data_IF_090426811579
#
_entry.id   IF_090426811579
#
_cell.length_a   1.000
_cell.length_b   1.000
_cell.length_c   1.000
_cell.angle_alpha   90.00
_cell.angle_beta   90.00
_cell.angle_gamma   90.00
#
_symmetry.space_group_name_H-M   'P 1'
#
loop_
_entity.id
_entity.type
_entity.pdbx_description
1 polymer ?
#
# COMPACT_ATOMS: atom_id res chain seq x y z
N UNK A 1 76.25 -1.18 12.10
CA UNK A 1 75.19 -2.09 12.00
C UNK A 1 74.24 -1.72 11.46
N UNK A 2 74.12 -0.68 11.02
CA UNK A 2 72.28 0.33 10.59
C UNK A 2 71.86 -0.03 9.22
N UNK A 3 72.94 -0.29 7.63
CA UNK A 3 72.26 -0.19 6.72
C UNK A 3 71.75 -1.35 6.33
N UNK A 4 72.09 -2.66 6.69
CA UNK A 4 71.87 -3.61 6.31
C UNK A 4 70.29 -4.22 6.42
N UNK A 5 69.87 -3.68 7.68
CA UNK A 5 68.53 -4.10 8.56
C UNK A 5 67.65 -3.09 7.45
N UNK A 6 68.09 -1.90 7.53
CA UNK A 6 66.77 -0.77 6.60
C UNK A 6 66.66 -1.42 5.14
N UNK A 7 67.61 -2.04 4.66
CA UNK A 7 67.93 -2.29 2.88
C UNK A 7 67.09 -3.88 2.59
N UNK A 8 66.47 -4.97 3.64
CA UNK A 8 65.84 -5.86 3.90
C UNK A 8 64.09 -5.34 4.19
N UNK A 9 63.98 -4.16 5.03
CA UNK A 9 63.06 -4.14 5.09
C UNK A 9 62.39 -3.39 3.84
N UNK A 10 63.16 -2.86 3.50
CA UNK A 10 62.38 -2.08 2.11
C UNK A 10 62.36 -2.93 0.86
N UNK A 11 62.83 -4.09 0.69
CA UNK A 11 63.04 -4.98 0.23
C UNK A 11 61.57 -5.85 0.07
N UNK A 12 61.13 -6.23 1.17
CA UNK A 12 60.29 -6.80 1.63
C UNK A 12 58.67 -6.47 1.48
N UNK A 13 58.85 -4.88 1.88
CA UNK A 13 57.56 -3.86 1.60
C UNK A 13 57.72 -3.47 0.02
N UNK A 14 58.25 -3.61 -0.54
CA UNK A 14 57.92 -3.56 -1.99
C UNK A 14 57.83 -5.34 -2.91
N UNK A 15 58.12 -5.82 -2.19
CA UNK A 15 57.33 -7.56 -2.84
C UNK A 15 56.09 -7.46 -2.36
N UNK A 16 55.66 -6.88 -1.06
CA UNK A 16 54.45 -6.92 -0.51
C UNK A 16 53.33 -6.42 -1.66
N UNK A 17 54.02 -5.27 -1.83
CA UNK A 17 53.21 -3.96 -2.56
C UNK A 17 52.93 -4.26 -4.37
N UNK A 18 53.77 -5.38 -4.95
CA UNK A 18 53.96 -5.62 -5.84
C UNK A 18 53.19 -7.14 -6.09
N UNK A 19 53.04 -7.85 -4.70
CA UNK A 19 52.10 -9.05 -5.17
C UNK A 19 50.60 -8.59 -5.03
N UNK A 20 50.28 -7.47 -4.18
CA UNK A 20 49.02 -6.84 -4.23
C UNK A 20 48.45 -6.49 -5.13
N UNK A 21 49.12 -5.48 -6.28
CA UNK A 21 49.19 -5.06 -6.94
C UNK A 21 48.42 -6.07 -8.46
N UNK A 22 49.18 -7.27 -8.23
CA UNK A 22 48.97 -8.80 -8.99
C UNK A 22 47.80 -9.58 -9.03
N UNK A 23 47.07 -9.52 -7.70
CA UNK A 23 46.07 -10.07 -7.33
C UNK A 23 45.00 -9.42 -7.68
N UNK A 24 45.37 -7.58 -7.37
CA UNK A 24 44.36 -7.06 -7.96
C UNK A 24 44.42 -6.88 -9.28
N UNK A 25 45.12 -6.70 -9.79
CA UNK A 25 45.45 -6.97 -11.33
C UNK A 25 44.72 -8.00 -11.95
N UNK A 26 44.72 -9.38 -11.36
CA UNK A 26 44.31 -10.88 -11.90
C UNK A 26 42.25 -10.42 -11.79
N UNK A 27 42.13 -10.23 -10.75
CA UNK A 27 40.50 -9.97 -10.43
C UNK A 27 39.89 -9.18 -12.10
N UNK A 28 40.48 -8.01 -12.65
CA UNK A 28 40.48 -7.50 -13.42
C UNK A 28 40.22 -8.28 -14.83
N UNK A 29 40.61 -9.13 -14.78
CA UNK A 29 40.71 -9.79 -16.26
C UNK A 29 39.70 -11.02 -16.31
N UNK A 30 38.89 -11.11 -15.27
CA UNK A 30 37.83 -12.53 -15.44
C UNK A 30 36.80 -11.73 -16.55
N UNK A 31 36.67 -12.29 -17.31
CA UNK A 31 35.44 -12.43 -18.37
C UNK A 31 34.50 -12.89 -17.76
N UNK A 32 32.84 -12.48 -17.75
CA UNK A 32 32.05 -12.68 -16.98
C UNK A 32 31.43 -13.07 -18.00
N UNK A 33 30.61 -14.63 -17.79
CA UNK A 33 30.45 -15.47 -18.40
C UNK A 33 28.33 -15.98 -17.94
N UNK A 34 27.47 -15.90 -18.60
CA UNK A 34 26.37 -16.47 -18.17
C UNK A 34 26.23 -17.54 -17.67
N UNK A 35 25.48 -17.25 -16.31
CA UNK A 35 25.42 -18.53 -15.43
C UNK A 35 24.61 -19.56 -15.77
N UNK A 36 24.41 -20.92 -15.47
CA UNK A 36 23.94 -22.24 -15.90
C UNK A 36 22.37 -21.96 -15.11
N UNK A 37 22.36 -21.35 -13.77
CA UNK A 37 21.35 -20.82 -13.52
C UNK A 37 21.28 -19.32 -13.15
N UNK A 38 20.50 -18.14 -14.17
CA UNK A 38 20.42 -17.06 -13.63
C UNK A 38 19.86 -16.34 -13.16
N UNK A 39 19.82 -15.16 -12.43
CA UNK A 39 19.80 -14.41 -11.34
C UNK A 39 18.40 -13.93 -11.62
N UNK A 40 17.23 -14.02 -10.72
CA UNK A 40 16.04 -13.57 -10.79
C UNK A 40 15.73 -12.81 -9.24
N UNK A 41 14.49 -11.53 -9.44
CA UNK A 41 13.87 -11.57 -8.15
C UNK A 41 12.54 -11.24 -8.37
N UNK A 42 11.83 -11.46 -7.94
CA UNK A 42 10.19 -10.89 -7.95
C UNK A 42 9.81 -9.80 -6.46
N UNK A 43 8.88 -9.08 -7.25
CA UNK A 43 9.00 -8.07 -6.09
C UNK A 43 7.39 -7.65 -6.00
N UNK A 44 6.48 -7.90 -4.86
CA UNK A 44 5.42 -7.61 -5.23
C UNK A 44 4.91 -6.12 -3.79
N UNK A 45 4.35 -5.84 -4.24
CA UNK A 45 3.74 -4.70 -2.83
C UNK A 45 2.28 -5.35 -2.66
N UNK A 46 2.26 -5.00 -1.06
CA UNK A 46 1.31 -5.40 -0.82
C UNK A 46 0.79 -4.50 0.39
N UNK A 47 -0.47 -3.47 0.28
CA UNK A 47 -0.40 -1.90 1.06
C UNK A 47 0.50 -1.25 0.73
N UNK A 48 1.21 -1.23 1.66
CA UNK A 48 2.95 -0.11 2.30
C UNK A 48 4.07 -1.50 2.20
N UNK A 49 3.80 -2.13 2.19
CA UNK A 49 4.92 -3.87 2.58
C UNK A 49 5.54 -4.01 1.21
N UNK A 50 6.50 -4.14 0.81
CA UNK A 50 7.22 -4.85 -0.48
C UNK A 50 7.90 -6.18 -0.08
N UNK A 51 6.93 -7.20 -0.29
CA UNK A 51 7.64 -8.25 -0.44
C UNK A 51 8.24 -8.97 -1.61
N UNK A 52 10.07 -9.03 -1.62
CA UNK A 52 10.78 -9.23 -2.24
C UNK A 52 12.16 -10.70 -2.34
N UNK A 53 11.93 -11.51 -3.55
CA UNK A 53 12.52 -12.82 -3.14
C UNK A 53 13.65 -12.52 -4.42
N UNK A 54 14.65 -12.62 -4.32
CA UNK A 54 16.09 -12.82 -4.58
C UNK A 54 16.17 -14.33 -4.83
N UNK A 55 16.56 -14.80 -6.08
CA UNK A 55 16.83 -16.27 -5.72
C UNK A 55 17.79 -16.34 -7.74
N UNK A 56 18.34 -17.49 -7.89
CA UNK A 56 18.70 -18.63 -9.21
C UNK A 56 17.77 -19.94 -9.29
N UNK A 57 17.91 -19.56 -10.96
CA UNK A 57 16.78 -20.37 -11.46
C UNK A 57 17.56 -21.54 -12.46
N UNK A 58 17.58 -22.81 -11.26
CA UNK A 58 18.31 -24.01 -11.74
C UNK A 58 17.33 -24.30 -12.79
N UNK A 59 17.31 -24.43 -14.21
CA UNK A 59 16.77 -25.67 -15.09
C UNK A 59 16.79 -27.17 -14.28
N UNK A 60 15.08 -27.66 -15.27
CA UNK A 60 15.08 -29.33 -14.87
C UNK A 60 16.25 -30.51 -15.67
N UNK A 61 16.34 -29.84 -17.46
CA UNK A 61 17.38 -30.53 -18.09
C UNK A 61 17.03 -31.91 -18.20
N UNK A 62 15.89 -32.06 -18.09
CA UNK A 62 15.77 -33.88 -18.11
C UNK A 62 15.88 -34.51 -16.55
N UNK A 63 16.35 -33.82 -15.85
CA UNK A 63 16.74 -34.81 -14.27
C UNK A 63 15.31 -34.74 -13.19
N UNK A 64 15.26 -35.84 -12.35
CA UNK A 64 14.60 -35.86 -11.87
C UNK A 64 14.79 -34.67 -10.24
N UNK A 65 14.05 -33.81 -10.38
CA UNK A 65 14.28 -32.98 -9.25
C UNK A 65 13.73 -33.57 -7.82
N UNK A 66 12.82 -33.92 -7.38
CA UNK A 66 12.29 -33.96 -6.10
C UNK A 66 12.92 -35.29 -5.51
N UNK A 67 13.33 -35.73 -4.70
CA UNK A 67 13.87 -36.67 -3.98
C UNK A 67 14.98 -37.70 -4.33
N UNK A 68 15.94 -36.94 -5.72
CA UNK A 68 17.30 -37.19 -6.19
C UNK A 68 17.98 -36.02 -6.40
N UNK A 69 17.53 -34.72 -7.29
CA UNK A 69 18.45 -33.52 -7.59
C UNK A 69 18.25 -32.63 -6.49
N UNK A 70 16.98 -32.35 -5.73
CA UNK A 70 16.76 -31.78 -4.14
C UNK A 70 16.01 -33.40 -3.39
N UNK A 71 17.35 -33.46 -2.62
CA UNK A 71 17.04 -34.67 -2.05
C UNK A 71 15.59 -34.52 -0.78
N UNK A 72 14.88 -35.22 -0.59
CA UNK A 72 14.26 -35.04 0.60
C UNK A 72 14.80 -35.28 2.23
N UNK A 73 13.93 -34.78 2.90
CA UNK A 73 14.39 -34.42 4.40
C UNK A 73 15.73 -33.62 4.93
N UNK A 74 16.33 -33.05 3.75
CA UNK A 74 17.57 -32.22 3.51
C UNK A 74 17.37 -30.60 3.63
N UNK A 75 17.88 -29.95 3.79
CA UNK A 75 18.09 -28.37 3.68
C UNK A 75 18.19 -27.84 2.69
N UNK A 76 17.76 -27.25 2.05
CA UNK A 76 17.58 -26.45 0.36
C UNK A 76 17.69 -25.08 0.29
N UNK A 77 18.50 -24.64 -0.13
CA UNK A 77 18.62 -22.99 -0.37
C UNK A 77 17.56 -22.62 -1.38
N UNK A 78 16.84 -23.56 -1.64
CA UNK A 78 15.60 -23.65 -2.22
C UNK A 78 15.29 -22.11 -3.58
N UNK A 79 16.99 -22.78 -4.03
CA UNK A 79 17.25 -22.08 -5.47
C UNK A 79 18.50 -23.10 -5.91
N UNK A 80 19.67 -22.04 -6.60
CA UNK A 80 20.93 -22.56 -7.00
C UNK A 80 22.09 -20.84 -6.54
N UNK A 81 23.38 -21.28 -6.49
CA UNK A 81 24.22 -20.71 -6.22
C UNK A 81 24.74 -20.03 -4.86
N UNK A 82 24.30 -18.77 -4.78
CA UNK A 82 23.71 -17.69 -3.76
C UNK A 82 22.78 -18.35 -3.02
N UNK A 83 22.13 -18.00 -1.60
CA UNK A 83 21.28 -18.37 -1.14
C UNK A 83 20.16 -17.24 -1.67
N UNK A 84 19.20 -18.21 -1.25
CA UNK A 84 17.97 -17.43 -1.72
C UNK A 84 17.56 -16.78 -0.48
N UNK A 85 17.27 -15.66 -0.77
CA UNK A 85 16.62 -14.61 0.11
C UNK A 85 15.40 -13.88 0.01
N UNK A 86 14.40 -13.47 1.03
CA UNK A 86 12.87 -12.89 0.95
C UNK A 86 13.51 -12.13 1.99
N UNK A 87 13.20 -10.70 1.31
CA UNK A 87 12.94 -9.24 1.84
C UNK A 87 11.55 -8.96 2.15
N UNK A 88 11.25 -8.07 3.27
CA UNK A 88 10.37 -7.22 3.84
C UNK A 88 10.68 -5.76 4.18
N UNK A 89 9.62 -4.93 3.50
CA UNK A 89 10.41 -3.63 3.53
C UNK A 89 9.85 -2.89 5.01
N UNK A 90 8.30 -3.67 5.74
CA UNK A 90 7.78 -3.48 6.52
C UNK A 90 7.74 -4.66 7.48
N UNK A 91 7.37 -4.46 9.16
CA UNK A 91 6.57 -5.72 9.61
C UNK A 91 5.97 -6.92 9.10
N UNK A 92 6.14 -8.11 9.29
CA UNK A 92 5.06 -9.25 8.81
C UNK A 92 5.01 -10.47 9.82
N UNK A 93 3.79 -11.01 9.28
CA UNK A 93 3.55 -12.26 10.16
C UNK A 93 3.76 -13.48 9.60
N UNK A 94 4.38 -14.42 9.38
CA UNK A 94 4.74 -15.84 8.56
C UNK A 94 4.72 -17.13 9.53
N UNK A 95 3.76 -17.88 9.23
CA UNK A 95 4.00 -18.84 9.96
C UNK A 95 3.48 -18.56 11.52
N UNK A 96 2.68 -17.18 11.39
CA UNK A 96 2.37 -16.81 12.89
C UNK A 96 3.33 -16.39 13.48
N UNK A 97 4.50 -16.28 13.34
CA UNK A 97 5.65 -15.41 13.99
C UNK A 97 5.79 -14.20 13.29
N UNK A 98 5.92 -12.79 14.25
CA UNK A 98 6.45 -11.57 13.86
C UNK A 98 7.56 -11.39 13.30
N UNK A 99 7.95 -10.93 11.99
CA UNK A 99 9.15 -10.55 11.68
C UNK A 99 9.08 -9.39 11.88
N UNK A 100 10.63 -8.34 11.97
CA UNK A 100 10.94 -7.54 11.63
C UNK A 100 11.23 -6.78 10.20
N UNK A 101 11.24 -5.85 9.45
CA UNK A 101 11.55 -5.20 8.40
C UNK A 101 12.97 -5.92 8.09
N UNK A 102 13.48 -6.33 7.16
CA UNK A 102 14.68 -6.90 6.71
C UNK A 102 14.61 -8.29 5.62
N UNK A 103 16.16 -8.80 5.28
CA UNK A 103 16.43 -9.35 4.57
C UNK A 103 16.34 -10.91 5.16
N UNK A 104 16.18 -12.14 4.92
CA UNK A 104 16.27 -13.36 5.75
C UNK A 104 16.66 -14.17 4.81
N UNK A 105 17.38 -15.63 4.76
CA UNK A 105 17.81 -16.42 4.18
C UNK A 105 16.62 -17.05 4.36
N UNK A 106 16.37 -17.81 2.86
CA UNK A 106 15.19 -18.45 2.47
C UNK A 106 15.68 -20.31 1.92
N UNK A 107 15.22 -21.15 3.21
CA UNK A 107 15.58 -22.64 2.39
C UNK A 107 14.32 -23.15 2.96
N UNK A 108 14.39 -24.59 1.99
CA UNK A 108 13.02 -25.51 2.40
C UNK A 108 13.55 -27.00 2.38
N UNK A 109 12.75 -27.65 3.23
CA UNK A 109 12.79 -28.72 4.04
C UNK A 109 11.81 -29.66 2.66
N UNK A 110 11.99 -30.52 1.28
CA UNK A 110 11.33 -30.86 0.81
C UNK A 110 11.03 -32.58 1.43
N UNK A 111 9.87 -32.82 1.66
CA UNK A 111 9.34 -34.26 1.64
C UNK A 111 8.76 -34.46 0.98
N UNK A 112 8.36 -36.23 0.64
CA UNK A 112 6.79 -36.23 -0.46
C UNK A 112 5.49 -35.64 0.18
N UNK A 113 4.84 -35.37 1.29
CA UNK A 113 4.19 -35.18 1.90
C UNK A 113 3.81 -33.76 2.09
N UNK A 114 4.58 -32.75 2.78
CA UNK A 114 5.03 -31.57 3.31
C UNK A 114 6.62 -31.44 3.07
N UNK A 115 6.42 -29.88 2.44
CA UNK A 115 7.29 -29.16 2.49
C UNK A 115 7.45 -27.92 3.65
N UNK A 116 8.90 -27.75 4.05
CA UNK A 116 8.80 -26.91 4.94
C UNK A 116 10.12 -25.65 5.04
N UNK A 117 8.95 -24.81 4.48
CA UNK A 117 9.60 -23.65 4.65
C UNK A 117 11.27 -22.80 5.56
N UNK A 118 11.87 -22.56 6.05
CA UNK A 118 12.44 -22.14 6.80
C UNK A 118 13.51 -20.36 6.51
N UNK A 119 12.74 -19.50 7.25
CA UNK A 119 13.85 -18.28 7.07
C UNK A 119 14.81 -18.73 8.12
N UNK A 120 16.06 -17.88 7.99
CA UNK A 120 17.21 -17.81 8.44
C UNK A 120 17.73 -16.08 9.02
N UNK A 121 17.99 -15.77 10.00
CA UNK A 121 18.48 -14.53 10.06
C UNK A 121 19.52 -14.60 9.15
N UNK A 122 20.56 -15.64 8.91
CA UNK A 122 21.59 -15.52 7.52
C UNK A 122 21.24 -15.40 6.10
N UNK A 123 21.34 -14.30 5.61
CA UNK A 123 21.27 -14.23 4.31
C UNK A 123 21.74 -14.25 3.51
N UNK A 124 23.27 -14.53 3.59
CA UNK A 124 24.27 -13.31 3.40
C UNK A 124 25.36 -15.19 2.58
N UNK A 125 24.76 -15.85 3.39
CA UNK A 125 25.58 -17.58 3.12
C UNK A 125 25.48 -18.13 1.33
N UNK A 126 26.75 -18.83 1.20
CA UNK A 126 26.77 -19.58 0.00
C UNK A 126 25.72 -20.96 0.01
N UNK A 127 24.38 -21.02 -0.17
CA UNK A 127 23.56 -21.77 -0.41
C UNK A 127 23.06 -22.38 1.23
N UNK A 128 23.05 -23.90 1.54
CA UNK A 128 22.66 -24.09 2.78
C UNK A 128 23.73 -24.92 3.41
N UNK A 129 25.14 -24.69 2.48
CA UNK A 129 26.54 -25.65 3.49
C UNK A 129 26.27 -25.72 4.49
N UNK A 130 26.67 -24.09 5.35
CA UNK A 130 26.81 -23.59 6.65
C UNK A 130 25.33 -23.59 7.48
N UNK A 131 24.46 -23.87 7.33
CA UNK A 131 22.90 -23.50 7.73
C UNK A 131 23.02 -24.29 8.99
N UNK A 132 22.66 -23.60 10.29
CA UNK A 132 22.73 -23.87 11.20
C UNK A 132 21.33 -23.50 12.07
N UNK A 133 19.93 -24.92 12.92
CA UNK A 133 18.69 -24.04 12.55
C UNK A 133 18.76 -23.49 13.78
N UNK A 134 19.82 -23.50 14.70
CA UNK A 134 19.47 -21.97 15.33
C UNK A 134 19.53 -20.52 15.04
N UNK A 135 19.92 -20.43 13.53
CA UNK A 135 19.48 -19.06 12.82
C UNK A 135 18.14 -18.97 12.48
N UNK A 136 17.03 -20.07 12.39
CA UNK A 136 15.60 -19.85 12.23
C UNK A 136 14.67 -18.82 12.87
N UNK A 137 14.46 -18.11 11.94
CA UNK A 137 13.69 -17.00 12.68
C UNK A 137 12.08 -17.34 12.60
N UNK A 138 12.44 -18.47 11.31
CA UNK A 138 10.46 -19.17 11.37
C UNK A 138 10.46 -20.44 10.65
N UNK A 139 9.88 -21.60 10.86
CA UNK A 139 9.37 -22.73 10.26
C UNK A 139 8.22 -22.41 9.78
N UNK A 140 7.57 -23.12 8.42
CA UNK A 140 6.40 -22.95 8.09
C UNK A 140 6.42 -24.23 7.31
N UNK A 141 5.45 -25.10 7.50
CA UNK A 141 5.03 -26.52 7.12
C UNK A 141 3.94 -25.86 6.09
N UNK A 142 4.05 -26.28 5.00
CA UNK A 142 3.32 -25.98 3.53
C UNK A 142 3.42 -27.18 3.01
N UNK A 143 1.69 -27.73 2.64
CA UNK A 143 1.47 -29.21 1.40
C UNK A 143 2.08 -28.94 0.17
N UNK A 144 3.35 -29.36 -0.84
CA UNK A 144 3.11 -29.23 -1.89
C UNK A 144 1.85 -29.98 -2.89
N UNK A 145 1.78 -29.17 -3.92
CA UNK A 145 0.70 -29.07 -5.06
C UNK A 145 1.39 -29.61 -6.37
N UNK A 146 0.59 -30.81 -7.06
CA UNK A 146 1.28 -30.41 -8.74
C UNK A 146 0.86 -29.53 -9.40
N UNK A 147 1.94 -29.08 -10.36
CA UNK A 147 1.68 -28.15 -11.05
C UNK A 147 1.63 -28.16 -12.56
N UNK A 148 1.19 -27.52 -13.43
CA UNK A 148 2.09 -27.30 -14.50
C UNK A 148 3.71 -27.38 -15.08
N UNK A 149 4.28 -27.99 -15.90
CA UNK A 149 5.46 -28.50 -15.61
C UNK A 149 6.48 -26.99 -15.94
N UNK A 150 7.15 -26.71 -15.36
CA UNK A 150 8.09 -25.52 -15.42
C UNK A 150 9.23 -25.85 -15.35
N UNK A 151 9.86 -25.47 -16.67
CA UNK A 151 11.41 -26.08 -16.66
C UNK A 151 12.63 -25.21 -15.76
N UNK A 152 12.55 -24.13 -15.59
CA UNK A 152 12.99 -23.67 -14.69
C UNK A 152 12.58 -23.15 -13.25
N UNK A 153 12.74 -23.09 -12.23
CA UNK A 153 13.04 -22.79 -10.82
C UNK A 153 12.02 -20.95 -10.62
N UNK A 154 10.94 -21.04 -10.24
CA UNK A 154 10.41 -19.49 -10.53
C UNK A 154 9.51 -19.25 -9.19
N UNK A 155 9.53 -17.76 -8.52
CA UNK A 155 8.61 -17.51 -7.65
C UNK A 155 7.47 -16.90 -8.15
N UNK A 156 6.34 -17.04 -7.03
CA UNK A 156 5.40 -15.69 -7.53
C UNK A 156 4.95 -15.42 -6.10
N UNK A 157 4.31 -14.20 -6.46
CA UNK A 157 3.34 -13.55 -5.15
C UNK A 157 2.33 -13.15 -5.74
N UNK A 158 1.66 -13.86 -5.19
CA UNK A 158 -0.03 -13.24 -5.17
C UNK A 158 -0.83 -12.95 -3.74
N UNK A 159 -2.49 -12.23 -3.77
CA UNK A 159 -2.45 -11.10 -2.77
C UNK A 159 -3.64 -12.26 -2.69
N UNK A 160 -4.15 -12.96 -2.30
CA UNK A 160 -5.63 -13.74 -1.85
C UNK A 160 -6.67 -12.58 -1.47
N UNK A 161 -5.90 -12.06 -0.67
CA UNK A 161 -7.04 -11.25 -0.01
C UNK A 161 -6.42 -9.82 1.03
N UNK A 162 -6.82 -8.77 1.69
CA UNK A 162 -6.23 -7.74 2.28
C UNK A 162 -5.16 -8.14 3.29
N UNK A 163 -4.06 -7.72 2.95
CA UNK A 163 -2.99 -8.28 4.15
C UNK A 163 -2.53 -9.37 4.09
N UNK A 164 -2.76 -10.32 2.82
CA UNK A 164 -2.39 -11.22 2.54
C UNK A 164 -1.49 -11.88 1.34
N UNK A 165 -0.55 -12.37 1.31
CA UNK A 165 0.17 -12.49 0.33
C UNK A 165 0.92 -14.20 0.11
N UNK A 166 0.76 -14.59 -0.71
CA UNK A 166 1.46 -16.43 -0.74
C UNK A 166 2.84 -16.07 -1.87
N UNK A 167 3.59 -16.35 -1.55
CA UNK A 167 4.77 -16.80 -1.85
C UNK A 167 4.83 -18.07 -2.06
N UNK A 168 5.07 -18.55 -3.63
CA UNK A 168 4.82 -19.26 -3.99
C UNK A 168 6.05 -20.19 -4.58
N UNK A 169 6.67 -20.82 -4.31
CA UNK A 169 7.62 -21.90 -4.92
C UNK A 169 7.38 -22.90 -6.03
N UNK A 170 7.21 -22.11 -7.69
CA UNK A 170 6.88 -23.68 -8.52
C UNK A 170 8.29 -24.34 -9.41
N UNK A 171 8.61 -25.13 -9.48
CA UNK A 171 9.43 -26.23 -10.13
C UNK A 171 9.24 -27.37 -10.85
N UNK A 172 9.62 -27.94 -12.12
CA UNK A 172 9.46 -28.96 -12.31
C UNK A 172 7.59 -28.92 -12.55
N UNK A 173 6.70 -30.11 -11.91
CA UNK A 173 5.88 -30.49 -11.60
C UNK A 173 4.81 -29.78 -10.13
N UNK A 174 5.46 -29.72 -9.50
CA UNK A 174 5.45 -29.52 -7.70
C UNK A 174 5.70 -27.91 -7.59
N UNK A 175 4.37 -27.44 -6.91
CA UNK A 175 4.47 -26.11 -5.72
C UNK A 175 4.23 -25.61 -4.96
N UNK A 176 4.61 -25.21 -3.62
CA UNK A 176 4.07 -24.92 -2.63
C UNK A 176 4.44 -23.10 -1.86
N UNK A 177 3.50 -23.10 -1.61
CA UNK A 177 3.38 -21.66 -1.55
C UNK A 177 3.37 -21.76 0.28
N UNK A 178 4.53 -20.13 0.66
CA UNK A 178 4.81 -20.01 1.67
C UNK A 178 3.50 -18.51 2.50
N UNK A 179 2.51 -18.58 3.05
CA UNK A 179 1.88 -17.99 3.86
C UNK A 179 2.56 -16.55 4.29
N UNK A 180 2.31 -14.93 3.71
CA UNK A 180 3.08 -14.43 4.43
C UNK A 180 1.50 -13.29 4.78
N UNK A 181 1.30 -12.48 6.45
CA UNK A 181 0.46 -11.89 6.68
C UNK A 181 1.19 -10.62 6.95
N UNK A 182 0.16 -9.25 6.99
CA UNK A 182 0.98 -7.99 6.99
C UNK A 182 -0.55 -7.39 7.55
N UNK A 183 -0.17 -6.76 8.41
CA UNK A 183 -1.50 -5.77 9.37
C UNK A 183 -0.93 -4.55 8.08
N UNK A 184 -2.05 -4.37 7.35
CA UNK A 184 -1.55 -3.11 6.16
C UNK A 184 -2.22 -2.22 7.33
N UNK A 185 -3.14 -1.79 8.03
CA UNK A 185 -3.91 -0.57 8.55
C UNK A 185 -2.48 0.07 9.84
N UNK A 186 -1.86 -1.02 10.90
CA UNK A 186 -0.97 -1.09 11.38
C UNK A 186 0.33 -0.12 10.48
N UNK A 187 0.30 -0.91 9.46
CA UNK A 187 1.80 -0.20 8.91
C UNK A 187 1.62 0.93 7.58
N UNK A 188 0.19 1.42 7.42
CA UNK A 188 -0.25 2.45 6.89
C UNK A 188 -0.09 3.58 8.02
N UNK A 189 -1.16 3.11 9.10
CA UNK A 189 -0.77 4.25 10.64
C UNK A 189 0.38 4.46 10.82
N UNK A 190 1.49 3.45 11.09
CA UNK A 190 3.18 3.79 11.74
C UNK A 190 4.00 4.95 10.47
N UNK A 191 3.07 4.06 8.69
CA UNK A 191 3.81 4.84 8.11
C UNK A 191 3.48 6.94 8.29
N UNK A 192 2.33 6.74 8.34
CA UNK A 192 1.87 8.48 8.51
C UNK A 192 2.59 9.11 9.14
N UNK A 193 2.66 8.39 10.79
CA UNK A 193 3.40 8.66 11.80
C UNK A 193 4.79 9.18 11.86
N UNK A 194 5.44 8.36 10.98
CA UNK A 194 6.95 8.36 10.56
C UNK A 194 6.63 10.05 9.31
N UNK A 195 5.64 10.19 8.89
CA UNK A 195 5.57 11.39 8.02
C UNK A 195 5.43 12.24 8.54
N UNK A 196 4.51 12.43 9.89
CA UNK A 196 4.34 14.13 10.58
C UNK A 196 5.45 13.99 11.52
N UNK A 197 6.80 13.62 11.38
CA UNK A 197 8.14 13.91 11.99
C UNK A 197 8.82 14.67 10.98
N UNK A 198 8.11 15.08 9.33
CA UNK A 198 8.52 15.63 8.24
C UNK A 198 7.99 17.04 8.52
N UNK A 199 8.00 17.67 7.12
CA UNK A 199 7.28 18.82 6.47
C UNK A 199 5.89 18.46 6.68
N UNK A 200 4.78 17.55 6.30
CA UNK A 200 3.87 16.92 7.10
C UNK A 200 3.31 17.22 8.00
N UNK A 201 4.19 17.49 8.96
CA UNK A 201 3.60 18.13 10.55
C UNK A 201 2.88 19.65 10.39
N UNK A 202 2.92 19.85 9.74
CA UNK A 202 2.58 21.85 9.10
C UNK A 202 1.39 21.69 8.28
N UNK A 203 1.23 21.13 7.97
CA UNK A 203 0.24 20.61 6.53
C UNK A 203 -1.13 19.73 7.11
N UNK A 204 -2.49 20.60 7.53
CA UNK A 204 -3.39 20.36 7.95
C UNK A 204 -4.35 19.47 7.55
N UNK A 205 -4.59 19.28 5.66
CA UNK A 205 -4.61 18.37 5.04
C UNK A 205 -4.20 17.09 5.26
N UNK A 206 -2.85 16.90 5.57
CA UNK A 206 -2.14 15.72 5.89
C UNK A 206 -2.82 14.80 7.34
N UNK A 207 -3.26 15.96 8.10
CA UNK A 207 -3.79 15.09 9.31
C UNK A 207 -4.88 14.94 9.38
N UNK A 208 -5.73 15.48 8.47
CA UNK A 208 -7.02 15.25 8.10
C UNK A 208 -7.52 13.57 7.44
N UNK A 209 -6.38 13.92 6.06
CA UNK A 209 -6.22 12.81 5.45
C UNK A 209 -6.01 11.21 6.44
N UNK A 210 -5.54 11.55 7.09
CA UNK A 210 -4.51 10.19 8.45
C UNK A 210 -6.14 10.14 9.54
N UNK A 211 -6.59 11.04 9.70
CA UNK A 211 -8.04 10.93 10.59
C UNK A 211 -9.02 10.31 9.81
N UNK A 212 -9.34 10.86 8.63
CA UNK A 212 -10.22 9.60 7.95
C UNK A 212 -10.02 8.17 7.30
N UNK A 213 -8.52 8.55 7.02
CA UNK A 213 -8.46 6.86 6.99
C UNK A 213 -8.78 6.64 7.61
N UNK A 214 -8.57 6.64 9.44
CA UNK A 214 -8.99 5.64 10.54
C UNK A 214 -10.25 5.71 10.74
N UNK A 215 -11.05 6.59 10.53
CA UNK A 215 -12.83 6.66 10.12
C UNK A 215 -13.12 5.48 8.97
N UNK A 216 -13.00 5.34 7.81
CA UNK A 216 -13.22 4.64 6.79
C UNK A 216 -13.26 3.35 6.90
N UNK A 217 -11.54 3.30 7.54
CA UNK A 217 -11.20 1.67 7.82
C UNK A 217 -11.75 0.89 9.46
N UNK A 218 -12.44 2.00 10.43
CA UNK A 218 -12.80 1.95 10.86
C UNK A 218 -11.60 1.15 12.57
N UNK A 219 -10.33 1.90 11.88
CA UNK A 219 -9.19 1.65 12.82
C UNK A 219 -8.70 2.64 13.99
N UNK A 220 -8.16 2.17 15.07
CA UNK A 220 -7.78 3.75 15.62
C UNK A 220 -8.67 4.74 15.99
N UNK A 221 -9.65 4.53 15.83
CA UNK A 221 -10.48 5.88 16.04
C UNK A 221 -10.05 6.85 17.22
N UNK A 222 -9.39 6.58 18.37
CA UNK A 222 -8.45 7.18 19.08
C UNK A 222 -7.70 8.12 18.90
N UNK A 223 -6.93 7.45 17.88
CA UNK A 223 -5.86 8.31 16.95
C UNK A 223 -6.33 9.02 16.01
N UNK A 224 -7.08 8.66 15.35
CA UNK A 224 -8.10 9.40 13.98
C UNK A 224 -8.32 10.99 14.59
N UNK A 225 -8.98 10.45 16.28
CA UNK A 225 -9.18 11.86 17.00
C UNK A 225 -8.18 12.85 17.44
N UNK A 226 -7.13 12.44 17.73
CA UNK A 226 -5.72 13.08 17.96
C UNK A 226 -5.53 13.65 17.00
N UNK A 227 -5.60 13.10 15.19
CA UNK A 227 -4.97 13.97 14.43
C UNK A 227 -5.95 15.11 14.03
N UNK A 228 -7.44 14.70 13.87
CA UNK A 228 -8.52 15.67 13.53
C UNK A 228 -8.24 16.79 14.16
N UNK A 229 -7.75 16.68 15.65
CA UNK A 229 -7.73 17.83 17.10
C UNK A 229 -6.18 18.33 16.30
N UNK A 230 -5.64 17.93 15.70
CA UNK A 230 -4.26 18.43 15.49
C UNK A 230 -3.90 18.87 14.05
N UNK A 231 -5.05 18.65 13.21
CA UNK A 231 -5.59 19.89 12.17
C UNK A 231 -6.31 20.84 12.25
N UNK A 232 -7.20 20.55 13.04
CA UNK A 232 -7.88 21.71 13.33
C UNK A 232 -6.91 22.76 14.56
N UNK A 233 -6.19 21.79 14.97
CA UNK A 233 -5.34 23.85 15.53
C UNK A 233 -4.52 24.08 14.63
N UNK A 234 -3.83 23.48 13.62
CA UNK A 234 -3.08 24.11 12.06
C UNK A 234 -4.10 25.40 11.38
N UNK A 235 -5.58 24.84 11.24
CA UNK A 235 -6.05 25.53 10.15
C UNK A 235 -7.80 24.65 10.26
N UNK A 236 -8.71 25.42 10.62
CA UNK A 236 -9.90 25.37 11.12
C UNK A 236 -10.78 25.07 9.74
N UNK A 237 -11.13 24.08 9.02
CA UNK A 237 -11.67 24.35 7.63
C UNK A 237 -12.92 23.63 7.75
N UNK A 238 -13.68 23.57 6.88
CA UNK A 238 -15.16 22.56 7.11
C UNK A 238 -14.31 21.31 6.53
N UNK A 239 -13.69 20.60 5.87
CA UNK A 239 -13.61 19.22 5.48
C UNK A 239 -12.64 18.04 7.37
N UNK A 240 -11.91 19.43 7.92
CA UNK A 240 -12.00 19.19 9.13
C UNK A 240 -12.83 18.53 10.07
N UNK A 241 -13.66 19.81 10.22
CA UNK A 241 -14.62 20.04 11.18
C UNK A 241 -15.40 18.91 10.75
N UNK A 242 -16.17 18.25 9.52
CA UNK A 242 -16.75 17.04 9.20
C UNK A 242 -16.30 16.25 9.32
N UNK A 243 -14.97 15.60 9.38
CA UNK A 243 -13.69 14.39 9.74
C UNK A 243 -14.35 14.25 11.40
N UNK A 244 -14.00 15.29 12.38
CA UNK A 244 -14.31 15.19 13.10
C UNK A 244 -15.71 14.83 13.95
N UNK A 245 -16.64 15.52 13.19
CA UNK A 245 -17.89 15.44 13.70
C UNK A 245 -18.37 13.81 13.49
N UNK A 246 -17.62 13.82 11.64
CA UNK A 246 -18.11 11.63 11.82
C UNK A 246 -17.19 10.88 12.72
N UNK A 247 -16.28 11.08 13.23
CA UNK A 247 -15.51 10.40 14.20
C UNK A 247 -16.41 10.36 15.43
N UNK A 248 -16.68 11.80 15.94
CA UNK A 248 -17.88 11.81 17.25
C UNK A 248 -19.00 10.85 17.36
N UNK A 249 -19.40 11.16 15.92
CA UNK A 249 -20.90 10.35 15.71
C UNK A 249 -20.20 8.92 15.60
N UNK A 250 -19.22 8.06 14.98
CA UNK A 250 -19.04 6.89 15.41
C UNK A 250 -18.60 6.47 16.79
N UNK A 251 -18.47 7.38 17.21
CA UNK A 251 -18.20 6.82 18.54
C UNK A 251 -19.28 7.02 19.87
N UNK A 252 -20.66 7.69 18.80
CA UNK A 252 -22.24 7.98 19.80
C UNK A 252 -22.41 9.19 20.10
N UNK A 253 -21.50 10.04 20.40
CA UNK A 253 -21.91 11.81 20.54
C UNK A 253 -22.22 12.57 19.19
N UNK A 254 -24.13 11.78 19.29
CA UNK A 254 -24.54 12.97 17.66
C UNK A 254 -24.61 14.16 18.24
N UNK A 255 -24.96 14.61 19.56
CA UNK A 255 -24.99 16.00 19.93
C UNK A 255 -23.72 16.96 19.73
N UNK A 256 -22.55 16.30 19.99
CA UNK A 256 -21.34 17.19 19.50
C UNK A 256 -20.59 17.15 17.92
N UNK A 257 -21.54 16.24 16.92
CA UNK A 257 -21.05 16.18 16.14
C UNK A 257 -21.75 16.75 15.08
N UNK A 258 -23.75 16.91 15.68
CA UNK A 258 -24.41 17.85 15.10
C UNK A 258 -23.78 19.44 15.12
N UNK A 259 -22.87 19.64 16.42
CA UNK A 259 -22.96 21.43 16.56
C UNK A 259 -21.23 21.64 15.74
N UNK A 260 -20.64 20.71 15.43
CA UNK A 260 -19.46 20.42 14.64
C UNK A 260 -20.12 20.81 13.11
N UNK A 261 -21.02 20.37 12.83
CA UNK A 261 -21.67 19.97 11.07
C UNK A 261 -22.06 21.12 10.79
N UNK A 262 -22.58 21.76 11.79
CA UNK A 262 -23.53 23.11 12.26
C UNK A 262 -22.25 24.16 11.64
N UNK A 263 -21.31 24.18 12.87
CA UNK A 263 -19.59 25.24 12.49
C UNK A 263 -19.25 24.87 10.59
N UNK A 264 -19.34 23.39 10.26
CA UNK A 264 -18.63 23.10 9.26
C UNK A 264 -19.23 23.80 8.29
N UNK A 265 -20.87 23.78 8.09
CA UNK A 265 -21.34 24.38 7.16
C UNK A 265 -21.09 26.41 7.26
N UNK A 266 -20.78 26.36 8.56
CA UNK A 266 -20.68 28.25 8.59
C UNK A 266 -19.28 28.56 8.38
N UNK A 267 -18.17 27.76 8.08
CA UNK A 267 -16.95 28.16 7.78
C UNK A 267 -17.03 27.66 6.05
N UNK A 268 -17.35 26.44 5.80
CA UNK A 268 -17.26 26.29 4.24
C UNK A 268 -17.46 27.40 3.60
N UNK A 269 -16.78 27.25 2.19
CA UNK A 269 -16.78 27.59 0.58
C UNK A 269 -17.98 27.38 0.34
N UNK A 270 -18.93 28.00 -0.61
CA UNK A 270 -19.63 27.86 -1.50
C UNK A 270 -19.54 26.23 -2.19
N UNK A 271 -18.01 25.77 -3.14
CA UNK A 271 -18.11 24.88 -3.66
C UNK A 271 -18.07 23.51 -2.68
N UNK A 272 -17.31 23.56 -1.34
CA UNK A 272 -17.14 22.87 -0.36
C UNK A 272 -18.62 21.74 0.07
N UNK A 273 -19.34 23.23 0.48
CA UNK A 273 -21.20 23.38 1.05
C UNK A 273 -21.62 22.13 -0.33
N UNK A 274 -21.46 22.99 -1.58
CA UNK A 274 -22.09 22.06 -2.01
C UNK A 274 -22.11 20.94 -2.57
N UNK A 275 -20.49 20.03 -2.88
CA UNK A 275 -20.43 19.24 -2.61
C UNK A 275 -20.61 18.38 -1.88
N UNK A 276 -20.85 18.70 -0.67
CA UNK A 276 -21.67 18.13 0.79
C UNK A 276 -22.84 17.84 0.27
N UNK A 277 -23.60 18.27 0.08
CA UNK A 277 -24.88 18.59 -0.27
C UNK A 277 -25.24 17.25 -1.64
N UNK A 278 -24.11 17.16 -2.48
CA UNK A 278 -24.20 16.14 -3.56
C UNK A 278 -23.66 14.87 -2.78
N UNK A 279 -22.77 14.48 -1.65
CA UNK A 279 -22.58 13.21 -1.20
C UNK A 279 -24.11 13.19 -0.33
N UNK A 280 -24.46 14.45 0.33
CA UNK A 280 -25.92 13.57 0.81
C UNK A 280 -27.27 12.93 -0.33
N UNK A 281 -27.51 13.76 -1.40
CA UNK A 281 -27.98 13.19 -2.73
C UNK A 281 -27.56 11.83 -2.80
N UNK A 282 -26.21 11.22 -2.83
CA UNK A 282 -25.75 10.34 -3.01
C UNK A 282 -25.55 8.97 -2.43
N UNK A 283 -26.29 9.99 -1.07
CA UNK A 283 -26.47 8.59 0.35
C UNK A 283 -28.04 8.30 0.26
N UNK A 284 -28.97 8.93 -0.84
CA UNK A 284 -30.38 8.93 -0.39
C UNK A 284 -31.04 9.95 0.27
N UNK A 285 -30.05 10.95 1.13
CA UNK A 285 -30.67 11.63 1.66
C UNK A 285 -31.16 13.19 1.55
N UNK A 286 -32.18 13.31 0.27
CA UNK A 286 -32.39 14.34 -0.73
C UNK A 286 -33.02 15.51 0.28
N UNK A 287 -33.57 15.15 1.57
CA UNK A 287 -34.25 16.23 2.46
C UNK A 287 -33.24 16.59 2.88
N UNK A 288 -31.96 16.29 3.74
CA UNK A 288 -30.77 17.04 4.10
C UNK A 288 -29.59 17.69 3.23
N UNK A 289 -30.18 17.33 2.08
CA UNK A 289 -29.10 17.74 0.68
C UNK A 289 -30.09 19.08 0.71
N UNK A 290 -31.30 19.07 0.30
CA UNK A 290 -31.68 20.50 0.26
C UNK A 290 -31.70 21.43 1.96
N UNK A 291 -31.45 21.35 2.15
CA UNK A 291 -31.24 21.70 3.61
C UNK A 291 -29.61 22.68 3.74
N UNK A 292 -29.14 22.08 3.34
CA UNK A 292 -27.88 22.22 2.77
C UNK A 292 -27.55 23.07 1.74
N UNK A 293 -28.20 22.45 0.65
CA UNK A 293 -27.77 23.45 -0.83
C UNK A 293 -29.22 24.96 -0.40
N UNK A 294 -29.96 24.82 0.52
CA UNK A 294 -30.87 26.26 0.96
C UNK A 294 -30.03 27.06 1.55
N UNK A 295 -28.94 26.52 2.44
CA UNK A 295 -27.67 27.60 3.24
C UNK A 295 -27.12 27.63 2.01
N UNK A 296 -26.44 26.59 1.44
CA UNK A 296 -25.45 27.47 0.43
C UNK A 296 -26.27 28.66 -0.64
N UNK A 297 -27.34 28.57 -0.90
CA UNK A 297 -27.87 29.77 -1.52
C UNK A 297 -28.36 31.00 -0.62
N UNK A 298 -28.08 30.71 0.62
CA UNK A 298 -28.65 31.86 1.49
C UNK A 298 -27.10 32.41 1.73
N UNK A 299 -25.92 31.91 1.89
CA UNK A 299 -24.99 32.42 2.10
C UNK A 299 -24.02 32.90 1.18
N UNK A 300 -24.26 32.24 -0.14
CA UNK A 300 -23.68 33.15 -1.35
C UNK A 300 -25.05 33.26 -2.78
N UNK A 301 -25.69 34.55 -1.86
CA UNK A 301 -27.06 34.88 -3.31
C UNK A 301 -26.67 35.19 -4.45
N UNK A 302 -25.24 35.29 -4.65
CA UNK A 302 -24.84 35.72 -6.35
C UNK A 302 -24.77 34.59 -6.57
N UNK A 303 -24.07 32.83 -6.25
CA UNK A 303 -23.75 31.80 -7.02
C UNK A 303 -25.24 31.25 -7.94
N UNK A 304 -24.99 31.76 -9.10
CA UNK A 304 -25.81 30.24 -9.99
C UNK A 304 -25.66 29.36 -9.90
N UNK A 305 -24.72 28.48 -9.07
CA UNK A 305 -24.37 27.51 -9.02
C UNK A 305 -24.86 26.77 -7.70
N UNK A 306 -25.03 27.51 -6.89
CA UNK A 306 -25.57 27.25 -5.86
C UNK A 306 -27.11 27.31 -5.87
N UNK A 307 -28.12 28.20 -6.35
CA UNK A 307 -29.06 27.75 -6.79
C UNK A 307 -29.47 27.22 -7.97
N UNK A 308 -29.22 26.27 -9.11
CA UNK A 308 -28.68 25.09 -9.87
C UNK A 308 -28.70 23.79 -8.97
N UNK A 309 -27.84 23.57 -8.20
CA UNK A 309 -27.96 22.74 -7.17
C UNK A 309 -28.96 22.24 -6.20
N UNK A 310 -29.33 23.43 -5.75
CA UNK A 310 -30.70 23.13 -5.15
C UNK A 310 -31.88 23.11 -5.93
N UNK A 311 -32.36 23.65 -7.30
CA UNK A 311 -33.00 22.71 -8.17
C UNK A 311 -32.78 21.77 -8.44
N UNK A 312 -31.55 20.93 -8.60
CA UNK A 312 -31.71 19.60 -8.92
C UNK A 312 -31.76 18.63 -7.73
N UNK A 313 -31.78 19.33 -6.68
CA UNK A 313 -32.29 18.52 -5.60
C UNK A 313 -33.60 18.48 -5.05
N UNK A 314 -34.31 19.52 -5.49
CA UNK A 314 -35.58 19.72 -5.51
C UNK A 314 -36.08 18.72 -6.73
N UNK A 315 -35.50 18.51 -7.90
CA UNK A 315 -35.83 17.47 -9.10
C UNK A 315 -35.90 16.28 -8.52
N UNK A 316 -34.73 16.11 -8.07
CA UNK A 316 -34.43 14.45 -7.70
C UNK A 316 -35.53 13.88 -6.55
N UNK A 317 -35.86 15.56 -5.55
CA UNK A 317 -37.02 14.64 -4.92
C UNK A 317 -38.47 14.49 -5.33
N UNK A 318 -38.89 15.19 -7.20
CA UNK A 318 -39.96 14.99 -7.29
C UNK A 318 -40.60 16.18 -7.39
N UNK A 319 -40.12 16.90 -6.80
CA UNK A 319 -40.99 18.41 -6.37
C UNK A 319 -40.39 19.61 -8.12
N UNK A 320 -41.44 18.96 -8.87
CA UNK A 320 -40.73 19.50 -10.15
C UNK A 320 -41.55 21.32 -10.24
N UNK A 321 -42.24 21.85 -9.78
CA UNK A 321 -42.78 23.02 -9.45
C UNK A 321 -41.68 24.48 -8.72
N UNK A 322 -40.98 23.27 -7.58
CA UNK A 322 -39.98 24.23 -7.21
C UNK A 322 -38.57 23.98 -8.29
N UNK A 323 -38.47 22.84 -8.45
CA UNK A 323 -37.15 23.04 -9.13
C UNK A 323 -37.04 23.73 -10.49
N UNK A 324 -37.91 23.76 -10.68
CA UNK A 324 -38.52 24.83 -12.80
C UNK A 324 -38.58 26.36 -12.11
N UNK A 325 -39.15 26.94 -10.72
CA UNK A 325 -38.63 27.90 -10.56
C UNK A 325 -37.39 28.18 -9.93
N UNK A 326 -36.50 27.85 -9.47
CA UNK A 326 -35.04 27.74 -9.09
C UNK A 326 -34.29 27.55 -10.50
N UNK A 327 -34.34 26.46 -11.28
CA UNK A 327 -33.48 26.61 -12.49
C UNK A 327 -33.66 28.01 -13.45
N UNK A 328 -35.34 28.48 -13.38
CA UNK A 328 -35.17 29.65 -14.24
C UNK A 328 -34.11 30.81 -13.17
N UNK A 329 -34.41 30.72 -12.13
CA UNK A 329 -33.63 31.54 -11.65
C UNK A 329 -31.74 31.37 -11.66
N UNK A 330 -31.52 29.84 -11.41
CA UNK A 330 -29.82 29.97 -11.82
C UNK A 330 -29.84 30.16 -13.33
N UNK A 331 -30.90 30.32 -14.72
CA UNK A 331 -30.94 30.50 -15.83
C UNK A 331 -30.40 32.05 -16.11
N UNK A 332 -30.96 32.58 -14.98
CA UNK A 332 -30.55 34.12 -15.37
C UNK A 332 -29.61 34.91 -14.90
N UNK A 333 -28.64 34.25 -13.64
CA UNK A 333 -27.27 34.26 -12.86
C UNK A 333 -26.10 33.79 -13.84
N UNK A 334 -26.28 32.67 -14.48
CA UNK A 334 -25.51 31.38 -15.13
C UNK A 334 -25.26 32.70 -15.94
N UNK A 335 -23.37 32.09 -16.59
CA UNK A 335 -22.95 32.49 -17.80
C UNK A 335 -23.28 31.76 -18.92
N UNK A 336 -23.44 32.60 -19.96
CA UNK A 336 -23.98 31.80 -21.46
C UNK A 336 -23.80 30.04 -21.85
N UNK A 337 -22.36 29.90 -21.39
CA UNK A 337 -21.77 28.77 -21.27
C UNK A 337 -23.04 27.41 -20.70
N UNK A 338 -23.68 27.81 -19.84
CA UNK A 338 -24.22 26.91 -18.54
C UNK A 338 -25.86 26.99 -19.41
N UNK A 339 -26.55 27.65 -20.12
CA UNK A 339 -27.48 28.36 -20.46
C UNK A 339 -28.38 26.64 -21.30
N UNK A 340 -27.89 26.51 -22.09
CA UNK A 340 -27.96 24.84 -23.23
C UNK A 340 -28.39 23.66 -21.68
N UNK A 341 -27.61 23.74 -21.02
CA UNK A 341 -27.57 22.65 -20.20
C UNK A 341 -28.77 23.03 -18.76
N UNK A 342 -28.69 24.38 -18.41
CA UNK A 342 -30.21 24.37 -17.70
C UNK A 342 -31.42 24.71 -18.85
N UNK A 343 -31.54 24.99 -19.47
CA UNK A 343 -32.69 25.08 -20.60
C UNK A 343 -33.22 23.24 -21.03
N UNK A 344 -32.31 22.55 -20.85
CA UNK A 344 -32.57 21.29 -20.99
C UNK A 344 -33.09 20.33 -19.98
N UNK A 345 -32.53 20.68 -18.64
CA UNK A 345 -33.56 20.42 -17.55
C UNK A 345 -35.01 20.96 -17.26
N UNK A 346 -35.07 22.26 -17.56
CA UNK A 346 -36.03 22.95 -17.90
C UNK A 346 -37.28 22.25 -18.33
N UNK A 347 -36.66 21.61 -19.50
CA UNK A 347 -37.46 21.00 -21.06
C UNK A 347 -37.90 19.83 -20.25
N UNK A 348 -36.98 18.81 -19.57
CA UNK A 348 -37.38 18.12 -18.90
C UNK A 348 -38.45 17.99 -17.72
N UNK A 349 -38.35 19.21 -17.11
CA UNK A 349 -39.24 18.70 -16.06
C UNK A 349 -40.70 19.62 -16.38
N UNK A 350 -40.95 20.41 -17.45
CA UNK A 350 -42.67 20.25 -18.20
C UNK A 350 -43.12 19.30 -17.92
N UNK A 351 -44.01 19.36 -17.70
CA UNK A 351 -45.55 18.29 -17.65
C UNK A 351 -45.31 17.76 -19.46
N UNK A 352 -45.12 16.55 -19.92
CA UNK A 352 -45.85 15.98 -21.35
C UNK A 352 -46.57 16.62 -21.43
N UNK A 353 -47.25 17.68 -22.60
CA UNK A 353 -48.99 18.03 -23.13
C UNK A 353 -49.12 16.99 -23.60
N UNK A 354 -50.00 16.15 -23.15
CA UNK A 354 -50.47 14.81 -24.35
C UNK A 354 -51.46 15.44 -25.19
N UNK A 355 -50.70 15.70 -26.18
CA UNK A 355 -51.34 15.70 -27.79
C UNK A 355 -52.27 14.51 -27.99
#
# INVERSE_FOLDING_TARGET
MGTRAWARAAAAAVALAVGATAARAQAQFQVTLPEASPAATVMQTVGLTDITVTYHRPAVKGRAIWGALVPYGEVWRAGANENTTIAFSTPVTVGGTQLAAGTYGLHLVPTEREWTFILSSVSWAWGSFTYDQKEDVARVAAAPSEAPFAEHLVYTVEMPAKGQALVTLHWDRKQASLPVAIDVDEVVLASMEKQFRGPQQYNWQAWNTAARYCLNNKVALDRGMKWVDRSLAITEAMPNLMTKADLLAAQGEAAQAGALRERALAVGTEPEVNSYGYQLVAAGKVDEAIAVFARNVKDHPGSWNAVDSLAEAYAAKGDAKKAVELYTRARSMAPAAQHKRIDGELARLKPKTSS
#
